data_IF_619258493744
#
_entry.id   IF_619258493744
#
_cell.length_a   1.000
_cell.length_b   1.000
_cell.length_c   1.000
_cell.angle_alpha   90.00
_cell.angle_beta   90.00
_cell.angle_gamma   90.00
#
_symmetry.space_group_name_H-M   'P 1'
#
loop_
_entity.id
_entity.type
_entity.pdbx_description
1 polymer ?
#
# COMPACT_ATOMS: atom_id res chain seq x y z
N UNK A 1 -19.25 -10.75 4.24
CA UNK A 1 -18.08 -10.59 5.35
C UNK A 1 -17.82 -9.39 4.18
N UNK A 2 -18.03 -7.91 5.09
CA UNK A 2 -17.77 -7.06 4.05
C UNK A 2 -16.01 -6.49 4.50
N UNK A 3 -15.61 -6.69 3.48
CA UNK A 3 -13.83 -6.47 3.33
C UNK A 3 -13.76 -4.70 3.18
N UNK A 4 -14.36 -4.15 3.04
CA UNK A 4 -14.13 -2.66 2.41
C UNK A 4 -14.42 -1.66 3.45
N UNK A 5 -13.98 -1.58 4.83
CA UNK A 5 -13.98 -0.57 5.74
C UNK A 5 -12.51 -0.44 6.22
N UNK A 6 -11.48 0.05 5.22
CA UNK A 6 -10.29 0.69 5.48
C UNK A 6 -10.45 1.93 4.70
N UNK A 7 -11.25 3.02 5.03
CA UNK A 7 -10.89 4.39 4.51
C UNK A 7 -10.94 5.37 5.42
N UNK A 8 -10.64 5.62 6.56
CA UNK A 8 -10.55 6.72 7.60
C UNK A 8 -9.09 6.63 8.32
N UNK A 9 -8.36 7.97 8.24
CA UNK A 9 -7.96 8.25 9.67
C UNK A 9 -6.14 8.50 8.58
N UNK A 10 -5.84 9.83 8.49
CA UNK A 10 -4.93 10.54 7.44
C UNK A 10 -4.76 11.57 6.62
N UNK A 11 -4.58 12.79 7.69
CA UNK A 11 -4.58 14.11 7.39
C UNK A 11 -4.12 14.69 6.21
N UNK A 12 -4.65 15.40 5.56
CA UNK A 12 -4.41 16.06 4.18
C UNK A 12 -3.08 17.14 4.05
N UNK A 13 -2.24 16.57 3.31
CA UNK A 13 -1.24 17.71 2.99
C UNK A 13 -1.08 17.69 1.64
N UNK A 14 -1.32 18.50 0.89
CA UNK A 14 -0.72 19.22 -0.65
C UNK A 14 0.22 18.06 -1.28
N UNK A 15 -0.78 17.46 -2.51
CA UNK A 15 -0.05 17.57 -3.56
C UNK A 15 -0.10 16.16 -3.93
N UNK A 16 -1.23 15.63 -5.21
CA UNK A 16 -1.77 14.16 -5.62
C UNK A 16 -1.74 12.94 -4.48
N UNK A 17 -2.57 13.16 -3.42
CA UNK A 17 -2.06 12.16 -2.29
C UNK A 17 -1.88 10.63 -2.81
N UNK A 18 -1.12 10.37 -2.27
CA UNK A 18 -1.28 8.81 -2.48
C UNK A 18 -2.22 7.74 -1.98
N UNK A 19 -3.43 7.42 -2.77
CA UNK A 19 -4.40 6.18 -2.02
C UNK A 19 -3.90 5.39 -1.02
N UNK A 20 -2.62 5.33 -0.70
CA UNK A 20 -2.43 4.68 0.49
C UNK A 20 -1.87 5.92 1.42
N UNK A 21 -1.65 6.04 3.15
CA UNK A 21 -1.13 6.46 3.96
C UNK A 21 -0.11 5.76 4.29
N UNK A 22 1.38 6.62 4.52
CA UNK A 22 2.48 6.09 4.59
C UNK A 22 2.64 4.66 5.58
N UNK A 23 2.07 4.44 6.75
CA UNK A 23 1.37 3.01 7.66
C UNK A 23 1.02 2.25 6.66
N UNK A 24 0.03 2.39 5.89
CA UNK A 24 -0.37 1.46 4.88
C UNK A 24 0.70 0.74 3.77
N UNK A 25 1.53 2.14 3.58
CA UNK A 25 2.65 1.59 2.33
C UNK A 25 3.74 0.73 3.47
N UNK A 26 3.78 1.07 4.52
CA UNK A 26 5.01 0.01 5.16
C UNK A 26 4.47 -1.34 5.59
N UNK A 27 3.33 -1.35 5.75
CA UNK A 27 2.58 -2.76 6.27
C UNK A 27 2.52 -3.49 4.81
N UNK A 28 2.15 -3.00 3.92
CA UNK A 28 2.12 -3.61 2.63
C UNK A 28 3.51 -3.71 2.18
N UNK A 29 4.33 -3.17 2.20
CA UNK A 29 6.05 -3.62 2.07
C UNK A 29 6.34 -4.79 3.00
N UNK A 30 5.94 -4.73 4.09
CA UNK A 30 6.37 -5.58 5.37
C UNK A 30 5.48 -6.92 4.58
N UNK A 31 4.19 -7.08 4.32
CA UNK A 31 3.89 -8.51 3.76
C UNK A 31 4.09 -9.07 2.45
N UNK A 32 4.71 -8.25 1.53
CA UNK A 32 5.30 -8.10 0.31
C UNK A 32 6.61 -9.31 0.85
N UNK A 33 7.06 -8.44 1.85
CA UNK A 33 8.63 -9.35 2.25
C UNK A 33 8.53 -10.67 2.53
N UNK A 34 7.24 -10.99 3.13
CA UNK A 34 7.32 -12.34 3.98
C UNK A 34 7.19 -13.48 2.62
N UNK A 35 6.61 -12.62 1.58
CA UNK A 35 6.50 -13.46 0.54
C UNK A 35 5.36 -14.46 0.50
N UNK A 36 4.61 -14.45 1.33
CA UNK A 36 3.43 -15.18 1.63
C UNK A 36 2.16 -14.57 0.91
N UNK A 37 1.94 -13.23 0.26
CA UNK A 37 1.04 -12.99 -0.56
C UNK A 37 1.64 -12.16 -1.89
N UNK A 38 0.89 -12.80 -3.42
CA UNK A 38 1.47 -12.20 -4.69
C UNK A 38 0.91 -10.65 -4.73
N UNK A 39 1.39 -10.29 -5.38
CA UNK A 39 1.30 -8.54 -5.61
C UNK A 39 -0.43 -8.09 -5.84
N UNK A 40 -0.73 -9.40 -6.54
CA UNK A 40 -2.65 -9.06 -7.05
C UNK A 40 -3.00 -9.47 -5.04
N UNK A 41 -2.99 -10.84 -5.13
CA UNK A 41 -2.97 -10.88 -3.33
C UNK A 41 -3.47 -8.99 -2.49
N UNK A 42 -1.87 -8.98 -2.27
CA UNK A 42 -2.07 -7.13 -1.75
C UNK A 42 -3.06 -5.97 -2.33
N UNK A 43 -3.07 -6.24 -3.74
CA UNK A 43 -4.11 -4.86 -4.66
C UNK A 43 -5.46 -5.26 -3.76
N UNK A 44 -6.33 -6.84 -3.90
CA UNK A 44 -7.35 -7.20 -3.38
C UNK A 44 -7.42 -6.71 -1.34
N UNK A 45 -6.54 -7.03 -0.95
CA UNK A 45 -5.96 -6.67 0.45
C UNK A 45 -6.39 -5.23 0.85
N UNK A 46 -5.83 -4.44 -0.08
CA UNK A 46 -5.32 -3.00 0.43
C UNK A 46 -6.57 -2.09 -0.35
N UNK A 47 -7.54 -2.97 -1.50
CA UNK A 47 -8.40 -2.28 -1.91
C UNK A 47 -7.73 -1.20 -3.21
N UNK A 48 -6.65 -1.55 -3.68
CA UNK A 48 -6.01 -0.63 -4.43
C UNK A 48 -5.37 -1.43 -5.72
N UNK A 49 -4.83 -0.67 -6.79
CA UNK A 49 -4.47 -1.16 -8.09
C UNK A 49 -2.89 -1.82 -7.69
N UNK A 50 -2.68 -2.94 -8.78
CA UNK A 50 -1.85 -3.66 -8.95
C UNK A 50 -0.23 -2.75 -9.16
N UNK A 51 -0.38 -1.65 -9.92
CA UNK A 51 0.51 0.09 -10.28
C UNK A 51 0.36 0.07 -8.95
N UNK A 52 -0.36 0.70 -8.11
CA UNK A 52 0.20 1.17 -6.64
C UNK A 52 0.76 0.18 -5.79
N UNK A 53 0.75 -0.86 -5.75
CA UNK A 53 1.51 -1.90 -4.73
C UNK A 53 2.79 -1.73 -5.34
N UNK A 54 3.30 -1.75 -7.01
CA UNK A 54 4.45 -2.02 -7.24
C UNK A 54 4.96 -0.43 -7.00
N UNK A 55 4.35 0.71 -7.12
CA UNK A 55 4.68 2.03 -6.44
C UNK A 55 5.07 1.97 -5.28
N UNK A 56 4.63 1.35 -4.35
CA UNK A 56 4.76 1.25 -2.93
C UNK A 56 6.32 0.66 -2.46
N UNK A 57 6.56 -0.81 -3.34
CA UNK A 57 7.47 -1.25 -3.07
C UNK A 57 8.75 -0.70 -4.27
N UNK A 58 8.34 -0.04 -5.29
CA UNK A 58 9.72 0.61 -5.66
C UNK A 58 10.07 1.83 -4.92
N UNK A 59 9.33 2.53 -4.16
CA UNK A 59 9.51 3.96 -3.48
C UNK A 59 10.25 3.08 -1.86
N UNK A 60 9.93 2.48 -1.38
CA UNK A 60 10.20 1.53 -0.28
C UNK A 60 11.78 1.13 -0.68
N UNK A 61 11.94 0.59 -1.78
CA UNK A 61 13.44 0.45 -2.59
C UNK A 61 13.94 1.02 -2.58
N UNK A 62 13.75 2.62 -3.08
CA UNK A 62 14.33 3.94 -3.44
C UNK A 62 14.97 4.72 -2.05
N UNK A 63 13.85 4.03 -0.94
CA UNK A 63 14.33 5.01 0.25
C UNK A 63 15.41 4.20 1.04
N UNK A 64 15.30 2.91 0.69
CA UNK A 64 16.80 1.87 1.23
C UNK A 64 18.13 2.20 0.72
N UNK A 65 18.06 2.83 -0.17
CA UNK A 65 19.53 3.24 -0.75
C UNK A 65 20.21 4.37 -0.94
#
# INVERSE_FOLDING_TARGET
TDVRRFVEEGAELSGKQPKLNPRQEAHLVELSETGEHSTAELADLFGVGRSTVYRALERNRSATT
#
